data_IF_878040554956
#
_entry.id   IF_878040554956
#
_cell.length_a   1.000
_cell.length_b   1.000
_cell.length_c   1.000
_cell.angle_alpha   90.00
_cell.angle_beta   90.00
_cell.angle_gamma   90.00
#
_symmetry.space_group_name_H-M   'P 1'
#
loop_
_entity.id
_entity.type
_entity.pdbx_description
1 polymer ?
#
# COMPACT_ATOMS: atom_id res chain seq x y z
N UNK A 1 35.52 90.98 -0.99
CA UNK A 1 34.57 90.49 -0.86
C UNK A 1 34.82 90.05 -2.10
N UNK A 2 35.22 88.85 -2.87
CA UNK A 2 35.14 88.05 -4.13
C UNK A 2 33.83 87.87 -4.15
N UNK A 3 32.94 87.01 -4.17
CA UNK A 3 31.78 86.43 -4.70
C UNK A 3 32.08 86.39 -5.98
N UNK A 4 32.15 84.73 -6.11
CA UNK A 4 32.07 84.28 -7.22
C UNK A 4 30.92 83.92 -7.15
N UNK A 5 30.31 84.21 -8.72
CA UNK A 5 29.12 84.04 -9.12
C UNK A 5 29.29 82.53 -9.71
N UNK A 6 28.19 81.92 -8.84
CA UNK A 6 28.06 80.39 -9.36
C UNK A 6 26.75 80.56 -10.15
N UNK A 7 27.24 79.77 -11.88
CA UNK A 7 26.51 79.59 -13.06
C UNK A 7 25.71 78.61 -12.28
N UNK A 8 24.54 79.25 -12.40
CA UNK A 8 23.05 77.63 -12.16
C UNK A 8 23.37 77.04 -13.99
N UNK A 9 23.82 75.79 -13.62
CA UNK A 9 23.73 75.03 -14.29
C UNK A 9 22.24 74.22 -14.38
N UNK A 10 21.61 74.33 -14.80
CA UNK A 10 20.16 74.16 -14.89
C UNK A 10 20.17 72.78 -15.53
N UNK A 11 19.37 71.64 -15.56
CA UNK A 11 19.29 70.22 -16.22
C UNK A 11 18.50 70.82 -17.20
N UNK A 12 19.46 69.94 -18.79
CA UNK A 12 18.77 70.32 -20.23
C UNK A 12 17.74 68.97 -20.01
N UNK A 13 16.80 69.30 -20.75
CA UNK A 13 15.14 68.35 -21.22
C UNK A 13 16.02 67.20 -21.92
N UNK A 14 16.71 67.19 -22.75
CA UNK A 14 17.55 66.63 -23.11
C UNK A 14 18.25 64.84 -21.54
N UNK A 15 18.95 65.84 -20.63
CA UNK A 15 19.23 64.64 -19.75
C UNK A 15 17.89 64.43 -19.32
N UNK A 16 17.26 64.67 -18.61
CA UNK A 16 15.98 64.31 -18.26
C UNK A 16 15.62 63.25 -19.39
N UNK A 17 15.35 63.39 -19.67
CA UNK A 17 15.37 62.12 -21.45
C UNK A 17 15.65 61.37 -21.45
N UNK A 18 17.41 61.34 -21.54
CA UNK A 18 18.06 60.01 -21.58
C UNK A 18 18.09 59.31 -20.04
N UNK A 19 17.63 60.54 -19.33
CA UNK A 19 17.73 59.64 -17.52
C UNK A 19 16.48 58.86 -17.38
N UNK A 20 15.67 59.46 -17.87
CA UNK A 20 14.07 58.52 -18.48
C UNK A 20 14.10 57.13 -19.14
N UNK A 21 14.72 57.34 -20.36
CA UNK A 21 14.64 56.19 -21.45
C UNK A 21 15.43 55.27 -20.51
N UNK A 22 16.78 55.50 -20.08
CA UNK A 22 17.77 54.55 -19.53
C UNK A 22 17.09 53.52 -18.26
N UNK A 23 16.13 54.58 -17.38
CA UNK A 23 15.45 53.84 -16.52
C UNK A 23 14.08 53.37 -16.87
N UNK A 24 13.95 53.97 -17.66
CA UNK A 24 12.84 52.47 -18.41
C UNK A 24 12.99 51.48 -19.22
N UNK A 25 14.60 51.42 -19.94
CA UNK A 25 14.87 50.42 -20.19
C UNK A 25 15.71 49.16 -19.03
N UNK A 26 16.38 49.70 -18.29
CA UNK A 26 16.28 48.73 -16.71
C UNK A 26 15.74 48.32 -16.11
N UNK A 27 14.14 48.73 -16.08
CA UNK A 27 13.06 48.72 -15.42
C UNK A 27 12.32 47.63 -16.45
N UNK A 28 12.58 47.74 -17.98
CA UNK A 28 12.17 46.78 -18.58
C UNK A 28 12.73 45.63 -18.63
N UNK A 29 13.96 44.86 -18.31
CA UNK A 29 15.35 44.46 -18.18
C UNK A 29 14.64 43.89 -16.96
N UNK A 30 14.61 44.57 -16.04
CA UNK A 30 14.41 44.20 -14.68
C UNK A 30 13.03 43.32 -14.57
N UNK A 31 12.11 43.64 -15.02
CA UNK A 31 10.63 42.81 -15.31
C UNK A 31 11.10 41.95 -16.05
N UNK A 32 11.57 41.46 -16.91
CA UNK A 32 11.59 40.18 -17.82
C UNK A 32 12.66 39.36 -17.00
N UNK A 33 13.62 39.60 -16.38
CA UNK A 33 14.37 38.65 -15.64
C UNK A 33 13.10 37.99 -14.40
N UNK A 34 12.05 39.01 -13.60
CA UNK A 34 11.68 38.25 -13.14
C UNK A 34 10.38 37.41 -13.37
N UNK A 35 10.09 37.96 -14.39
CA UNK A 35 8.87 37.42 -15.15
C UNK A 35 9.30 36.09 -15.58
N UNK A 36 10.08 35.97 -16.34
CA UNK A 36 11.04 34.09 -16.80
C UNK A 36 11.45 33.78 -15.53
N UNK A 37 11.76 34.71 -14.77
CA UNK A 37 11.59 33.19 -13.08
C UNK A 37 10.51 32.73 -12.54
N UNK A 38 9.78 33.82 -12.45
CA UNK A 38 8.00 33.04 -12.10
C UNK A 38 7.45 32.10 -12.92
N UNK A 39 7.78 32.38 -14.60
CA UNK A 39 7.76 31.31 -15.47
C UNK A 39 8.02 30.05 -15.36
N UNK A 40 8.98 30.09 -15.15
CA UNK A 40 9.89 28.85 -15.25
C UNK A 40 9.37 28.52 -13.93
N UNK A 41 9.59 28.97 -12.68
CA UNK A 41 9.01 28.24 -11.29
C UNK A 41 7.56 27.56 -11.51
N UNK A 42 6.23 28.58 -12.31
CA UNK A 42 5.19 27.56 -12.59
C UNK A 42 5.15 26.42 -13.18
N UNK A 43 6.45 26.14 -14.19
CA UNK A 43 6.37 25.16 -15.19
C UNK A 43 7.00 24.10 -14.18
N UNK A 44 8.19 23.95 -13.22
CA UNK A 44 8.69 23.45 -12.57
C UNK A 44 7.70 23.27 -11.63
N UNK A 45 6.75 23.64 -10.52
CA UNK A 45 5.64 23.67 -9.72
C UNK A 45 5.00 22.55 -10.15
N UNK A 46 4.76 22.30 -11.36
CA UNK A 46 4.02 21.20 -12.24
C UNK A 46 4.24 20.11 -12.42
N UNK A 47 5.19 20.25 -13.07
CA UNK A 47 6.57 19.05 -13.24
C UNK A 47 6.81 18.11 -11.53
N UNK A 48 6.92 19.35 -10.82
CA UNK A 48 7.23 18.53 -9.36
C UNK A 48 5.41 17.83 -8.59
N UNK A 49 5.17 18.32 -9.11
CA UNK A 49 2.99 17.75 -8.84
C UNK A 49 3.17 16.64 -9.35
N UNK A 50 3.01 16.20 -11.01
CA UNK A 50 3.09 15.21 -11.72
C UNK A 50 3.59 14.33 -10.78
N UNK A 51 4.99 14.35 -10.68
CA UNK A 51 5.98 13.31 -10.15
C UNK A 51 5.13 12.74 -8.51
N UNK A 52 4.96 13.87 -7.78
CA UNK A 52 4.82 13.68 -6.78
C UNK A 52 3.45 12.46 -6.86
N UNK A 53 2.59 12.74 -7.17
CA UNK A 53 1.09 12.09 -7.56
C UNK A 53 2.05 10.78 -8.52
N UNK A 54 2.68 10.41 -8.88
CA UNK A 54 3.06 8.90 -9.43
C UNK A 54 3.81 8.48 -8.35
N UNK A 55 4.21 8.83 -7.65
CA UNK A 55 5.21 8.55 -6.30
C UNK A 55 4.23 8.14 -5.03
N UNK A 56 3.10 8.99 -5.13
CA UNK A 56 2.07 8.56 -4.04
C UNK A 56 1.59 6.66 -4.93
N UNK A 57 0.89 6.80 -5.89
CA UNK A 57 0.58 6.02 -6.85
C UNK A 57 1.28 4.99 -6.50
N UNK A 58 2.44 4.67 -6.93
CA UNK A 58 3.40 3.75 -6.76
C UNK A 58 3.26 3.57 -5.18
N UNK A 59 3.59 3.93 -3.82
CA UNK A 59 3.31 3.66 -2.92
C UNK A 59 2.22 2.95 -2.31
N UNK A 60 1.51 3.64 -2.90
CA UNK A 60 0.19 3.26 -2.61
C UNK A 60 -0.26 1.58 -3.12
N UNK A 61 -0.13 1.66 -4.01
CA UNK A 61 -0.29 0.22 -5.22
C UNK A 61 1.08 -0.87 -4.25
N UNK A 62 2.22 -0.76 -3.94
CA UNK A 62 3.22 -1.16 -3.07
C UNK A 62 2.60 -1.77 -1.88
N UNK A 63 1.99 -1.07 -1.50
CA UNK A 63 1.72 -1.12 0.08
C UNK A 63 0.70 -2.21 0.00
N UNK A 64 -0.34 -2.07 -0.70
CA UNK A 64 -1.54 -3.00 -1.19
C UNK A 64 -1.28 -3.97 -1.82
N UNK A 65 0.08 -4.34 -2.85
CA UNK A 65 0.25 -5.77 -3.35
C UNK A 65 1.25 -6.05 -2.58
N UNK A 66 2.19 -5.49 -1.15
CA UNK A 66 3.04 -6.23 0.07
C UNK A 66 1.95 -6.94 0.72
N UNK A 67 1.10 -6.20 1.06
CA UNK A 67 -0.24 -7.16 2.12
C UNK A 67 -1.23 -7.47 1.97
N UNK A 68 -0.96 -8.17 0.49
CA UNK A 68 -1.80 -9.41 -0.33
C UNK A 68 -2.15 -10.63 0.17
N UNK A 69 -3.31 -10.74 0.49
CA UNK A 69 -3.76 -11.90 1.16
C UNK A 69 -4.32 -13.19 -0.05
N UNK A 70 -3.80 -14.04 0.31
CA UNK A 70 -4.61 -15.32 -0.51
C UNK A 70 -5.81 -15.49 -0.49
N UNK A 71 -6.58 -15.10 -0.31
CA UNK A 71 -8.48 -14.91 -0.03
C UNK A 71 -9.40 -14.54 -0.92
N UNK A 72 -10.17 -15.26 -0.77
CA UNK A 72 -11.17 -15.14 -2.26
C UNK A 72 -12.50 -14.16 -0.83
N UNK A 73 -13.25 -13.61 -1.54
CA UNK A 73 -14.51 -12.64 -1.05
C UNK A 73 -15.81 -13.45 -1.37
N UNK A 74 -16.88 -13.43 -0.33
CA UNK A 74 -18.19 -14.67 -1.03
C UNK A 74 -18.60 -13.27 -2.30
N UNK A 75 -18.61 -14.26 -3.36
CA UNK A 75 -19.23 -13.83 -4.57
C UNK A 75 -17.97 -13.53 -5.80
N UNK A 76 -17.17 -13.80 -5.42
CA UNK A 76 -15.50 -13.52 -6.05
C UNK A 76 -14.71 -15.18 -5.77
N UNK A 77 -14.84 -15.99 -6.65
CA UNK A 77 -14.01 -17.02 -6.61
C UNK A 77 -12.86 -17.26 -6.54
N UNK A 78 -12.01 -16.36 -6.35
CA UNK A 78 -10.60 -15.72 -7.18
C UNK A 78 -9.95 -14.93 -6.13
N UNK A 79 -9.25 -15.19 -5.19
CA UNK A 79 -8.08 -14.54 -4.61
C UNK A 79 -7.58 -13.44 -5.11
N UNK A 80 -7.19 -13.47 -6.54
CA UNK A 80 -6.95 -11.90 -7.34
C UNK A 80 -7.55 -12.45 -8.91
N UNK A 81 -7.87 -11.58 -9.26
CA UNK A 81 -8.65 -11.34 -10.27
C UNK A 81 -8.36 -10.41 -11.69
N UNK A 82 -8.02 -10.76 -12.44
CA UNK A 82 -7.68 -9.36 -13.33
C UNK A 82 -9.17 -9.19 -14.91
N UNK A 83 -9.98 -8.63 -14.57
CA UNK A 83 -11.25 -8.07 -15.55
C UNK A 83 -10.77 -6.85 -16.55
N UNK A 84 -11.14 -7.03 -17.84
CA UNK A 84 -11.53 -5.91 -18.11
C UNK A 84 -10.54 -4.87 -17.93
N UNK A 85 -8.78 -5.50 -17.86
CA UNK A 85 -8.08 -4.48 -16.95
C UNK A 85 -8.33 -3.99 -15.57
N UNK A 86 -9.20 -4.23 -15.06
CA UNK A 86 -9.49 -3.86 -13.55
C UNK A 86 -8.74 -5.16 -12.67
N UNK A 87 -7.85 -4.64 -11.71
CA UNK A 87 -7.37 -5.86 -11.06
C UNK A 87 -8.18 -5.91 -9.43
N UNK A 88 -8.50 -6.87 -9.25
CA UNK A 88 -8.66 -7.40 -8.04
C UNK A 88 -8.53 -7.88 -6.83
N UNK A 89 -8.04 -7.61 -6.08
CA UNK A 89 -7.68 -8.53 -5.03
C UNK A 89 -7.61 -8.04 -3.46
N UNK A 90 -7.71 -9.42 -1.96
CA UNK A 90 -7.76 -8.92 -1.11
C UNK A 90 -6.47 -8.79 -0.08
N UNK A 91 -6.25 -7.24 0.50
CA UNK A 91 -5.20 -6.86 1.70
C UNK A 91 -6.08 -6.38 2.53
N UNK A 92 -4.70 -6.48 3.40
CA UNK A 92 -4.82 -5.61 5.34
C UNK A 92 -4.29 -4.70 4.57
N UNK A 93 -5.01 -3.73 5.17
CA UNK A 93 -4.96 -2.02 5.91
C UNK A 93 -5.03 -1.62 7.03
N UNK A 94 -3.88 -1.57 7.91
CA UNK A 94 -3.84 -0.89 9.40
C UNK A 94 -4.12 0.16 9.66
N UNK A 95 -4.36 1.36 8.67
CA UNK A 95 -4.73 2.40 8.37
C UNK A 95 -5.62 2.90 8.10
N UNK A 96 -6.82 1.92 7.55
CA UNK A 96 -8.24 2.15 7.50
C UNK A 96 -9.02 1.98 8.37
N UNK A 97 -8.29 1.71 9.73
CA UNK A 97 -9.36 0.95 10.77
C UNK A 97 -10.89 1.63 11.15
N UNK A 98 -11.55 0.96 10.76
CA UNK A 98 -13.12 1.18 10.54
C UNK A 98 -13.57 1.23 12.25
N UNK A 99 -12.58 2.32 13.09
CA UNK A 99 -13.11 2.14 14.31
C UNK A 99 -12.64 0.69 15.07
N UNK A 100 -11.17 0.65 14.89
CA UNK A 100 -10.92 -0.41 15.96
C UNK A 100 -9.29 -0.73 15.86
N UNK A 101 -8.69 0.25 16.28
CA UNK A 101 -7.00 0.48 16.13
C UNK A 101 -6.56 -0.61 16.09
N UNK A 102 -6.96 -1.56 16.79
CA UNK A 102 -5.42 -2.79 17.36
C UNK A 102 -6.12 -4.15 16.43
N UNK A 103 -7.21 -3.58 15.43
CA UNK A 103 -7.01 -4.81 14.26
C UNK A 103 -7.32 -4.00 12.95
N UNK A 104 -6.16 -4.94 12.02
CA UNK A 104 -5.88 -4.24 10.55
C UNK A 104 -7.05 -4.90 9.42
N UNK A 105 -8.39 -3.53 8.98
CA UNK A 105 -9.23 -4.32 8.14
C UNK A 105 -8.84 -4.81 7.52
N UNK A 106 -9.17 -6.04 6.64
CA UNK A 106 -9.30 -6.91 5.37
C UNK A 106 -10.19 -6.11 4.59
N UNK A 107 -9.48 -5.76 3.35
CA UNK A 107 -9.97 -4.91 2.32
C UNK A 107 -10.21 -5.57 1.28
N UNK A 108 -11.18 -5.19 -0.09
CA UNK A 108 -11.34 -6.24 -1.31
C UNK A 108 -10.87 -4.42 -1.92
N UNK A 109 -9.79 -4.82 -2.84
CA UNK A 109 -9.18 -3.66 -3.21
C UNK A 109 -9.52 -3.96 -5.34
N UNK A 110 -9.93 -2.61 -5.80
CA UNK A 110 -9.77 -2.86 -7.29
C UNK A 110 -9.21 -1.63 -7.58
N UNK A 111 -8.05 -1.73 -8.87
CA UNK A 111 -7.33 -0.93 -9.26
C UNK A 111 -7.91 -1.03 -10.80
N UNK A 112 -8.42 -0.05 -11.10
CA UNK A 112 -9.02 0.02 -12.55
C UNK A 112 -8.74 1.55 -13.18
N UNK A 113 -8.38 1.38 -14.65
CA UNK A 113 -8.49 2.47 -15.31
C UNK A 113 -9.67 2.64 -15.83
N UNK A 114 -10.59 4.25 -15.68
CA UNK A 114 -11.59 4.63 -16.42
C UNK A 114 -11.06 5.70 -16.37
N UNK A 115 -11.87 6.74 -17.60
CA UNK A 115 -11.77 8.08 -17.89
C UNK A 115 -10.48 8.53 -18.06
N UNK A 116 -9.43 7.81 -18.11
CA UNK A 116 -8.29 8.44 -18.43
C UNK A 116 -7.72 8.69 -16.71
N UNK A 117 -7.88 8.01 -16.04
CA UNK A 117 -7.90 8.27 -14.50
C UNK A 117 -7.77 6.89 -14.03
N UNK A 118 -6.14 6.61 -13.29
CA UNK A 118 -6.58 5.28 -12.29
C UNK A 118 -7.15 5.51 -11.26
N UNK A 119 -7.97 4.91 -10.91
CA UNK A 119 -9.10 4.72 -9.60
C UNK A 119 -8.63 3.22 -8.56
N UNK A 120 -8.74 3.58 -7.79
CA UNK A 120 -8.41 2.42 -6.60
C UNK A 120 -10.12 2.48 -5.88
N UNK A 121 -10.66 1.44 -5.95
CA UNK A 121 -12.22 1.14 -5.00
C UNK A 121 -11.40 0.50 -3.92
N UNK A 122 -11.92 0.57 -2.77
CA UNK A 122 -12.39 -0.03 -1.80
C UNK A 122 -13.45 -0.46 -1.30
N UNK A 123 -13.58 -1.99 -0.76
CA UNK A 123 -14.90 -2.30 -0.63
C UNK A 123 -14.03 -3.31 1.00
N UNK A 124 -15.28 -3.06 2.05
CA UNK A 124 -14.72 -4.33 3.25
C UNK A 124 -14.90 -5.96 2.25
N UNK A 125 -13.67 -6.65 2.95
CA UNK A 125 -14.12 -7.93 2.73
C UNK A 125 -14.60 -8.47 3.45
N UNK A 126 -15.62 -8.54 4.35
CA UNK A 126 -16.83 -8.80 5.10
C UNK A 126 -17.11 -9.70 3.81
N UNK A 127 -17.34 -11.44 4.36
CA UNK A 127 -18.71 -12.45 3.53
C UNK A 127 -20.05 -11.58 3.84
N UNK A 128 -20.40 -10.60 3.29
CA UNK A 128 -21.84 -10.18 3.62
C UNK A 128 -22.28 -10.95 2.62
N UNK A 129 -24.01 -11.16 2.41
CA UNK A 129 -25.21 -12.06 1.65
C UNK A 129 -24.86 -10.86 0.50
N UNK A 130 -25.29 -9.76 0.51
CA UNK A 130 -24.61 -8.93 -0.75
C UNK A 130 -23.51 -8.04 -1.01
N UNK A 131 -23.13 -7.97 -1.96
CA UNK A 131 -22.00 -6.90 -2.43
C UNK A 131 -22.08 -5.54 -1.78
N UNK A 132 -21.30 -5.06 -1.16
CA UNK A 132 -20.77 -3.38 -0.88
C UNK A 132 -20.30 -2.67 -1.77
N UNK A 133 -20.82 -1.73 -2.49
CA UNK A 133 -20.23 -0.75 -3.41
C UNK A 133 -19.28 -0.42 -2.76
N UNK A 134 -17.93 -0.30 -3.41
CA UNK A 134 -16.91 0.51 -2.51
C UNK A 134 -16.64 1.65 -2.76
N UNK A 135 -16.37 2.17 -2.07
CA UNK A 135 -15.40 4.06 -2.29
C UNK A 135 -14.53 4.06 -3.34
N UNK A 136 -14.61 4.71 -3.75
CA UNK A 136 -13.95 5.12 -5.18
C UNK A 136 -12.71 6.18 -4.87
N UNK A 137 -11.33 6.03 -5.57
CA UNK A 137 -10.46 7.14 -5.12
C UNK A 137 -9.94 7.03 -6.69
N UNK A 138 -9.72 8.70 -6.82
CA UNK A 138 -8.73 8.87 -8.20
C UNK A 138 -7.55 9.05 -7.54
N UNK A 139 -6.21 8.09 -8.35
CA UNK A 139 -5.08 8.11 -7.95
C UNK A 139 -4.36 9.00 -8.58
N UNK A 140 -4.21 8.38 -9.64
CA UNK A 140 -3.47 8.79 -11.00
C UNK A 140 -4.48 9.68 -12.16
N UNK A 141 -4.36 10.67 -12.55
CA UNK A 141 -4.94 11.21 -13.47
C UNK A 141 -3.48 10.97 -14.74
N UNK A 142 -4.58 11.70 -16.08
CA UNK A 142 -3.84 12.07 -17.64
C UNK A 142 -2.98 10.25 -18.12
N UNK A 143 -3.60 9.24 -17.67
CA UNK A 143 -3.39 7.70 -17.54
C UNK A 143 -4.14 7.63 -19.04
N UNK A 144 -2.88 7.20 -20.28
CA UNK A 144 -3.58 6.78 -21.51
C UNK A 144 -3.86 5.54 -21.60
N UNK A 145 -3.45 3.93 -20.90
CA UNK A 145 -3.25 2.96 -20.66
C UNK A 145 -2.43 2.18 -19.57
N UNK A 146 -3.02 1.14 -19.20
CA UNK A 146 -2.23 0.69 -18.16
C UNK A 146 -2.42 -1.00 -18.39
N UNK A 147 -1.14 -1.56 -17.90
CA UNK A 147 -1.17 -3.40 -18.54
C UNK A 147 -0.47 -3.96 -17.29
N UNK A 148 -1.47 -5.08 -16.67
CA UNK A 148 -1.03 -5.45 -15.65
C UNK A 148 -0.13 -7.09 -16.28
N UNK A 149 0.84 -7.57 -15.47
CA UNK A 149 1.79 -8.88 -15.82
C UNK A 149 1.77 -9.15 -14.65
N UNK A 150 2.04 -10.68 -14.18
CA UNK A 150 2.21 -11.33 -13.32
C UNK A 150 3.19 -12.32 -13.66
N UNK A 151 4.16 -12.43 -12.01
CA UNK A 151 5.28 -13.15 -11.96
C UNK A 151 5.16 -14.13 -11.75
N UNK A 152 5.55 -15.94 -11.63
CA UNK A 152 5.34 -17.01 -10.88
C UNK A 152 5.87 -17.91 -11.21
N UNK A 153 5.83 -18.88 -12.48
CA UNK A 153 7.64 -19.21 -13.09
C UNK A 153 7.80 -18.46 -14.06
N UNK A 154 7.44 -17.42 -14.74
CA UNK A 154 7.42 -16.54 -15.15
C UNK A 154 6.50 -15.39 -15.69
N UNK A 155 6.73 -14.41 -16.70
CA UNK A 155 5.89 -13.48 -17.07
C UNK A 155 4.67 -13.51 -17.69
N UNK A 156 3.30 -13.33 -17.14
CA UNK A 156 2.10 -13.79 -17.75
C UNK A 156 1.34 -12.79 -17.83
N UNK A 157 0.43 -12.46 -18.84
CA UNK A 157 -0.65 -10.82 -18.58
C UNK A 157 -1.89 -11.26 -18.16
N UNK A 158 -1.97 -12.87 -17.86
CA UNK A 158 -3.65 -13.03 -17.82
C UNK A 158 -2.79 -13.99 -15.99
N UNK A 159 -4.35 -14.42 -15.16
CA UNK A 159 -3.84 -15.03 -14.06
C UNK A 159 -5.38 -15.42 -13.87
N UNK A 160 -5.06 -16.71 -13.81
CA UNK A 160 -6.52 -17.65 -13.62
C UNK A 160 -6.49 -18.64 -12.59
N UNK A 161 -5.82 -18.81 -11.95
CA UNK A 161 -5.28 -19.70 -10.64
C UNK A 161 -6.38 -18.93 -8.91
N UNK A 162 -6.88 -19.94 -8.79
CA UNK A 162 -8.44 -19.33 -7.76
C UNK A 162 -7.86 -18.95 -6.23
N UNK A 163 -6.62 -19.60 -6.08
CA UNK A 163 -6.49 -19.69 -4.56
C UNK A 163 -4.63 -18.72 -4.69
N UNK A 164 -3.74 -19.38 -5.59
CA UNK A 164 -2.87 -19.03 -5.90
C UNK A 164 -2.58 -17.11 -5.96
N UNK A 165 -1.49 -16.86 -5.06
CA UNK A 165 -1.40 -15.36 -5.69
C UNK A 165 0.27 -15.41 -6.23
N UNK A 166 0.44 -14.11 -7.18
CA UNK A 166 1.80 -14.34 -7.80
C UNK A 166 2.86 -13.77 -6.42
N UNK A 167 3.93 -13.90 -7.37
CA UNK A 167 5.22 -14.12 -6.75
C UNK A 167 5.73 -12.12 -6.74
N UNK A 168 5.17 -11.77 -8.18
CA UNK A 168 5.18 -10.29 -8.60
C UNK A 168 4.03 -9.86 -8.81
N UNK A 169 4.28 -8.59 -9.20
CA UNK A 169 3.29 -7.63 -10.15
C UNK A 169 3.81 -7.15 -11.13
N UNK A 170 3.64 -6.46 -11.95
CA UNK A 170 4.09 -5.43 -12.62
C UNK A 170 3.10 -4.40 -13.51
N UNK A 171 3.08 -3.28 -13.13
CA UNK A 171 2.11 -2.57 -13.69
C UNK A 171 2.43 -1.31 -14.93
N UNK A 172 2.23 -1.36 -16.21
CA UNK A 172 3.29 -0.85 -16.85
C UNK A 172 1.84 0.40 -17.43
N UNK A 173 1.99 1.90 -17.15
CA UNK A 173 1.19 2.72 -17.08
C UNK A 173 1.75 3.66 -18.27
N UNK A 174 1.33 4.16 -19.50
CA UNK A 174 1.48 5.50 -20.33
C UNK A 174 0.90 6.37 -20.03
N UNK A 175 1.16 7.34 -19.93
CA UNK A 175 0.65 8.70 -19.55
C UNK A 175 0.12 9.54 -21.22
N UNK A 176 -0.31 10.44 -20.82
CA UNK A 176 -0.86 11.29 -22.23
C UNK A 176 0.55 11.92 -22.93
N UNK A 177 1.58 12.30 -22.48
CA UNK A 177 2.72 12.82 -22.52
C UNK A 177 3.20 11.76 -23.05
N UNK A 178 3.03 10.51 -23.33
CA UNK A 178 3.52 9.05 -23.85
C UNK A 178 4.77 8.79 -23.22
N UNK A 179 4.77 9.31 -21.96
CA UNK A 179 5.82 8.63 -21.14
C UNK A 179 5.31 7.42 -20.47
N UNK A 180 6.18 6.88 -20.37
CA UNK A 180 6.05 5.19 -19.69
C UNK A 180 7.28 4.80 -18.33
N UNK A 181 5.86 4.60 -17.68
CA UNK A 181 6.15 4.35 -16.11
C UNK A 181 5.87 2.58 -16.32
N UNK A 182 7.32 1.55 -15.79
CA UNK A 182 7.29 0.15 -15.64
C UNK A 182 7.44 -0.03 -14.14
N UNK A 183 6.53 -0.37 -13.58
CA UNK A 183 6.12 -0.90 -12.20
C UNK A 183 6.23 -2.02 -11.69
N UNK A 184 7.17 -2.32 -10.76
CA UNK A 184 7.49 -4.27 -10.14
C UNK A 184 7.60 -4.29 -9.09
N UNK A 185 6.41 -4.86 -8.80
CA UNK A 185 6.29 -5.28 -6.89
C UNK A 185 6.43 -6.64 -7.31
N UNK A 186 7.13 -6.74 -5.46
CA UNK A 186 7.20 -8.21 -5.14
C UNK A 186 5.98 -8.34 -4.61
N UNK A 187 5.31 -9.48 -4.34
CA UNK A 187 4.42 -9.63 -3.46
C UNK A 187 5.03 -10.70 -2.62
N UNK A 188 4.49 -10.98 -1.51
CA UNK A 188 4.95 -11.53 -0.30
C UNK A 188 4.26 -13.15 -0.59
N UNK A 189 4.91 -14.12 -0.49
CA UNK A 189 4.60 -15.30 -0.29
C UNK A 189 3.70 -15.28 0.93
N UNK A 190 2.53 -15.49 0.59
CA UNK A 190 1.49 -15.56 2.65
C UNK A 190 2.37 -17.09 2.61
N UNK A 191 2.38 -17.06 3.88
CA UNK A 191 2.75 -18.32 4.66
C UNK A 191 2.06 -19.47 4.41
N UNK A 192 2.73 -20.40 4.11
CA UNK A 192 1.99 -21.54 3.21
C UNK A 192 0.73 -21.90 4.06
N UNK A 193 -0.44 -21.50 3.70
CA UNK A 193 -1.19 -22.27 3.93
C UNK A 193 -0.93 -23.79 3.42
N UNK A 194 -0.88 -24.65 4.23
CA UNK A 194 -0.72 -26.27 4.06
C UNK A 194 -1.94 -26.58 3.48
N UNK A 195 -1.65 -26.80 2.21
CA UNK A 195 -2.98 -27.20 1.35
C UNK A 195 -2.94 -28.47 1.98
N UNK A 196 -3.71 -28.87 2.60
CA UNK A 196 -3.87 -30.30 3.46
C UNK A 196 -4.82 -31.57 2.09
N UNK A 197 -3.20 -32.42 1.53
CA UNK A 197 -3.28 -33.14 0.81
C UNK A 197 -4.38 -33.92 0.63
N UNK A 198 -5.76 -33.69 0.21
CA UNK A 198 -6.63 -34.45 0.08
C UNK A 198 -6.26 -35.85 -1.31
N UNK A 199 -5.49 -36.66 -0.09
CA UNK A 199 -5.44 -38.06 -1.10
C UNK A 199 -4.49 -38.78 0.21
N UNK A 200 -4.62 -38.94 1.06
CA UNK A 200 -3.77 -40.51 1.45
C UNK A 200 -4.49 -40.91 2.33
N UNK A 201 -5.44 -42.31 1.99
CA UNK A 201 -5.92 -42.98 2.92
C UNK A 201 -5.13 -44.17 3.49
N UNK A 202 -5.07 -44.09 4.97
CA UNK A 202 -4.28 -45.25 5.55
C UNK A 202 -3.22 -44.88 6.90
N UNK A 203 -3.25 -44.87 7.77
CA UNK A 203 -4.47 -45.98 8.74
C UNK A 203 -5.20 -45.44 9.78
N UNK A 204 -6.06 -46.08 10.33
CA UNK A 204 -6.66 -45.60 11.18
C UNK A 204 -5.83 -46.86 12.40
N UNK A 205 -5.27 -46.55 13.70
CA UNK A 205 -5.00 -47.05 14.55
C UNK A 205 -5.88 -47.81 15.32
N UNK A 206 -6.15 -49.43 14.68
CA UNK A 206 -7.28 -50.32 15.07
C UNK A 206 -6.81 -50.33 16.92
N UNK A 207 -7.80 -49.37 17.62
CA UNK A 207 -8.09 -49.74 19.24
C UNK A 207 -8.38 -51.64 19.25
N UNK A 208 -8.09 -52.06 19.90
CA UNK A 208 -8.50 -53.62 20.21
C UNK A 208 -9.57 -53.65 21.26
N UNK A 209 -10.57 -54.07 20.46
CA UNK A 209 -11.95 -54.21 21.26
C UNK A 209 -11.03 -55.20 22.78
N UNK A 210 -11.99 -54.14 23.95
CA UNK A 210 -12.02 -54.63 25.41
C UNK A 210 -13.01 -56.09 25.56
N UNK A 211 -12.39 -57.31 25.94
CA UNK A 211 -13.40 -58.37 26.12
C UNK A 211 -14.05 -58.41 27.57
N UNK A 212 -15.38 -58.59 27.48
CA UNK A 212 -16.38 -58.22 28.65
C UNK A 212 -15.69 -59.26 29.81
N UNK A 213 -15.07 -60.28 29.53
CA UNK A 213 -14.69 -61.47 30.55
C UNK A 213 -12.98 -61.63 31.21
N UNK A 214 -12.66 -60.82 31.98
CA UNK A 214 -11.70 -61.11 32.74
C UNK A 214 -11.74 -60.20 34.02
N UNK A 215 -11.98 -61.24 35.07
CA UNK A 215 -11.73 -60.92 36.66
C UNK A 215 -10.83 -60.95 37.05
N UNK A 216 -10.67 -59.91 38.01
CA UNK A 216 -8.97 -59.69 38.68
C UNK A 216 -8.40 -60.04 39.18
N UNK A 217 -7.18 -60.17 38.72
CA UNK A 217 -5.94 -60.28 39.75
C UNK A 217 -4.97 -59.25 40.46
N UNK A 218 -4.80 -59.34 41.88
CA UNK A 218 -4.00 -58.39 42.88
C UNK A 218 -2.81 -58.81 42.50
N UNK A 219 -1.70 -57.57 43.09
CA UNK A 219 -0.26 -58.05 43.05
C UNK A 219 0.42 -57.32 41.97
N UNK A 220 1.63 -56.66 42.16
CA UNK A 220 2.03 -56.50 43.40
C UNK A 220 3.05 -54.82 43.20
N UNK A 221 3.12 -53.99 44.01
CA UNK A 221 4.09 -53.09 43.93
C UNK A 221 5.51 -53.34 44.50
N UNK A 222 6.50 -52.45 43.72
CA UNK A 222 7.32 -51.65 44.42
C UNK A 222 8.17 -50.53 44.67
N UNK A 223 7.36 -49.28 45.48
CA UNK A 223 9.19 -48.76 46.31
C UNK A 223 9.30 -47.51 45.41
N UNK A 224 8.93 -46.64 45.39
CA UNK A 224 9.28 -44.67 45.82
C UNK A 224 10.65 -44.81 46.43
N UNK A 225 11.52 -43.65 45.57
CA UNK A 225 12.60 -43.61 46.57
C UNK A 225 12.24 -43.26 47.84
N UNK A 226 13.43 -42.84 48.52
CA UNK A 226 13.41 -42.15 49.93
C UNK A 226 14.24 -40.93 49.71
N UNK A 227 13.77 -39.59 50.48
CA UNK A 227 14.48 -39.21 51.92
C UNK A 227 13.74 -37.89 52.41
N UNK A 228 13.31 -37.93 53.37
CA UNK A 228 12.77 -36.80 54.57
C UNK A 228 13.19 -37.02 56.05
N UNK A 229 13.76 -36.49 56.82
CA UNK A 229 12.90 -35.29 57.23
C UNK A 229 13.43 -33.93 57.59
N UNK A 230 12.81 -32.67 58.12
CA UNK A 230 12.01 -32.36 59.03
C UNK A 230 11.44 -31.33 59.17
N UNK A 231 9.64 -31.27 59.99
CA UNK A 231 9.12 -30.70 60.32
C UNK A 231 9.82 -29.48 61.62
N UNK A 232 9.05 -28.29 62.22
CA UNK A 232 8.05 -28.62 62.70
C UNK A 232 6.46 -27.40 62.60
N UNK A 233 5.39 -27.87 62.75
CA UNK A 233 4.57 -27.58 63.51
C UNK A 233 3.70 -26.31 63.70
N UNK A 234 2.06 -26.38 63.37
CA UNK A 234 1.00 -25.66 64.12
C UNK A 234 1.03 -24.45 63.19
N UNK A 235 -0.44 -23.48 63.44
CA UNK A 235 -1.50 -24.26 63.64
C UNK A 235 -2.54 -22.27 63.82
N UNK A 236 -3.65 -22.63 62.77
CA UNK A 236 -5.16 -22.03 62.98
C UNK A 236 -4.72 -20.49 62.82
N UNK A 237 -5.50 -19.99 61.82
CA UNK A 237 -6.79 -18.74 62.35
C UNK A 237 -6.60 -17.75 61.45
N UNK A 238 -8.04 -17.69 60.60
CA UNK A 238 -8.38 -16.25 60.77
C UNK A 238 -7.70 -15.35 59.43
N UNK A 239 -9.03 -15.28 58.56
CA UNK A 239 -9.44 -14.06 57.57
C UNK A 239 -9.89 -13.23 58.84
N UNK A 240 -9.91 -11.47 58.41
CA UNK A 240 -10.50 -11.06 57.16
C UNK A 240 -9.43 -10.27 56.38
#
# INVERSE_FOLDING_TARGET
>A
MNSRLRLQQGFTLLEVMIALMVFALISMMAWQIIHGAMENSAFTDKQTANLSQLQLTWSRLERDLTQMLPRAVNGDDQALRLSENALSFTTQDGLASFGRPQEPDILRVTWRLKDNTLWREVAPALDLASPVEGVQVPVLEHVKSGQWRFFAEGWRSDWTSKTAIPQGVELTVTLENNEEWRWVFVVTDGWPITTEAAGAQGDTPTEPAQDPNASPQETQQPDAAGNAPAQPTTNTGAQP
#
